data_IF_623268984139
#
_entry.id   IF_623268984139
#
_cell.length_a   1.000
_cell.length_b   1.000
_cell.length_c   1.000
_cell.angle_alpha   90.00
_cell.angle_beta   90.00
_cell.angle_gamma   90.00
#
_symmetry.space_group_name_H-M   'P 1'
#
loop_
_entity.id
_entity.type
_entity.pdbx_description
1 polymer ?
#
# COMPACT_ATOMS: atom_id res chain seq x y z
N UNK A 1 16.59 28.78 -40.73
CA UNK A 1 16.83 29.52 -39.35
C UNK A 1 17.74 28.51 -38.85
N UNK A 2 19.08 28.40 -38.41
CA UNK A 2 19.93 27.40 -38.47
C UNK A 2 19.29 26.76 -36.74
N UNK A 3 18.96 26.05 -36.78
CA UNK A 3 18.67 25.21 -35.57
C UNK A 3 19.66 24.44 -34.36
N UNK A 4 20.92 24.95 -34.02
CA UNK A 4 22.22 25.02 -33.57
C UNK A 4 22.02 24.83 -32.32
N UNK A 5 21.15 25.79 -31.86
CA UNK A 5 21.91 26.21 -30.38
C UNK A 5 21.68 24.99 -29.25
N UNK A 6 20.77 23.53 -29.23
CA UNK A 6 21.13 22.46 -27.96
C UNK A 6 22.15 21.98 -28.74
N UNK A 7 22.52 21.73 -29.96
CA UNK A 7 24.29 21.19 -30.23
C UNK A 7 25.12 22.00 -29.61
N UNK A 8 25.11 23.26 -29.24
CA UNK A 8 25.96 23.94 -29.03
C UNK A 8 26.31 23.98 -27.55
N UNK A 9 24.93 23.86 -26.94
CA UNK A 9 25.07 23.48 -25.64
C UNK A 9 25.62 22.48 -25.64
N UNK A 10 25.33 21.34 -26.36
CA UNK A 10 25.74 19.85 -25.87
C UNK A 10 27.60 19.99 -26.00
N UNK A 11 28.15 20.98 -26.99
CA UNK A 11 29.03 20.89 -27.49
C UNK A 11 29.43 20.12 -28.53
N UNK A 12 28.30 19.42 -29.17
CA UNK A 12 28.72 18.70 -30.73
C UNK A 12 27.83 19.36 -31.85
N UNK A 13 28.37 18.45 -32.69
CA UNK A 13 28.29 18.87 -34.45
C UNK A 13 26.36 18.45 -34.27
N UNK A 14 25.68 19.22 -35.42
CA UNK A 14 24.41 18.82 -36.00
C UNK A 14 23.84 17.40 -36.13
N UNK A 15 25.15 16.83 -36.78
CA UNK A 15 25.09 16.11 -37.67
C UNK A 15 25.78 14.93 -36.90
N UNK A 16 25.89 14.74 -35.15
CA UNK A 16 26.60 13.57 -34.03
C UNK A 16 25.27 12.73 -33.91
N UNK A 17 25.98 11.96 -33.97
CA UNK A 17 25.31 10.36 -33.47
C UNK A 17 24.47 10.74 -31.94
N UNK A 18 23.71 9.80 -32.12
CA UNK A 18 23.15 9.60 -30.61
C UNK A 18 24.07 9.20 -29.59
N UNK A 19 24.95 8.48 -29.67
CA UNK A 19 26.29 7.95 -29.19
C UNK A 19 27.27 9.09 -28.04
N UNK A 20 27.08 9.99 -29.32
CA UNK A 20 28.11 11.34 -29.17
C UNK A 20 27.80 12.46 -28.45
N UNK A 21 25.79 12.19 -28.66
CA UNK A 21 25.39 13.68 -27.40
C UNK A 21 25.21 12.92 -26.12
N UNK A 22 24.91 11.43 -25.94
CA UNK A 22 24.84 10.76 -24.67
C UNK A 22 26.53 11.12 -23.78
N UNK A 23 27.49 10.71 -24.87
CA UNK A 23 28.83 11.21 -24.26
C UNK A 23 29.31 11.90 -23.74
N UNK A 24 28.05 13.45 -24.62
CA UNK A 24 29.02 15.18 -24.31
C UNK A 24 27.90 15.28 -22.73
N UNK A 25 26.55 14.86 -23.02
CA UNK A 25 25.44 14.82 -21.71
C UNK A 25 26.37 14.44 -20.39
N UNK A 26 26.86 13.37 -20.30
CA UNK A 26 27.35 12.93 -19.59
C UNK A 26 28.64 13.71 -18.91
N UNK A 27 29.58 14.24 -19.71
CA UNK A 27 30.42 14.87 -19.53
C UNK A 27 30.42 15.99 -19.01
N UNK A 28 29.26 16.59 -19.64
CA UNK A 28 28.41 18.41 -19.14
C UNK A 28 27.71 18.21 -17.69
N UNK A 29 26.86 17.44 -17.51
CA UNK A 29 26.25 17.16 -16.21
C UNK A 29 26.61 16.94 -15.13
N UNK A 30 28.19 15.62 -15.06
CA UNK A 30 28.96 15.62 -14.44
C UNK A 30 29.88 16.88 -13.73
N UNK A 31 30.21 17.94 -14.88
CA UNK A 31 30.99 19.21 -14.82
C UNK A 31 29.85 19.83 -14.24
N UNK A 32 28.92 20.17 -13.97
CA UNK A 32 28.05 21.17 -13.77
C UNK A 32 26.91 20.78 -12.68
N UNK A 33 26.90 19.42 -12.15
CA UNK A 33 26.30 18.94 -11.05
C UNK A 33 26.29 19.58 -9.69
N UNK A 34 24.99 20.03 -9.11
CA UNK A 34 24.80 21.19 -8.05
C UNK A 34 25.28 20.46 -7.08
N UNK A 35 25.97 19.18 -6.88
CA UNK A 35 26.38 18.69 -5.70
C UNK A 35 27.79 18.83 -5.65
N UNK A 36 28.42 18.90 -7.35
CA UNK A 36 30.03 19.18 -7.24
C UNK A 36 30.69 20.17 -7.43
N UNK A 37 29.73 21.45 -8.18
CA UNK A 37 29.75 21.98 -9.05
C UNK A 37 29.12 23.71 -8.39
N UNK A 38 29.91 24.03 -6.99
CA UNK A 38 29.06 25.29 -6.62
C UNK A 38 29.02 26.59 -6.94
N UNK A 39 29.70 26.65 -8.65
CA UNK A 39 29.86 27.61 -8.74
C UNK A 39 28.59 28.68 -9.22
N UNK A 40 28.43 30.40 -9.05
CA UNK A 40 27.34 30.83 -9.57
C UNK A 40 27.42 30.61 -10.67
N UNK A 41 25.98 30.34 -11.39
CA UNK A 41 25.77 29.99 -12.64
C UNK A 41 25.73 28.51 -12.86
N UNK A 42 26.55 27.89 -12.54
CA UNK A 42 26.52 25.92 -12.98
C UNK A 42 25.41 25.23 -12.72
N UNK A 43 24.03 25.62 -12.14
CA UNK A 43 22.80 25.40 -11.99
C UNK A 43 22.15 25.75 -13.41
N UNK A 44 22.59 26.81 -13.71
CA UNK A 44 21.48 27.16 -14.74
C UNK A 44 21.81 26.83 -15.86
N UNK A 45 23.50 26.40 -16.18
CA UNK A 45 24.23 25.24 -17.26
C UNK A 45 24.06 24.05 -16.98
N UNK A 46 23.57 23.29 -16.12
CA UNK A 46 22.86 22.06 -15.44
C UNK A 46 21.75 22.06 -16.61
N UNK A 47 20.63 23.46 -16.01
CA UNK A 47 19.50 22.93 -16.44
C UNK A 47 19.17 23.15 -17.91
N UNK A 48 20.30 23.85 -18.90
CA UNK A 48 20.55 23.94 -20.35
C UNK A 48 20.57 23.33 -20.66
N UNK A 49 21.81 22.29 -20.17
CA UNK A 49 22.43 20.88 -21.16
C UNK A 49 21.60 19.94 -20.63
N UNK A 50 20.94 19.98 -19.74
CA UNK A 50 19.69 18.73 -19.35
C UNK A 50 18.43 19.26 -20.77
N UNK A 51 18.44 20.26 -20.84
CA UNK A 51 16.91 20.77 -21.73
C UNK A 51 17.28 20.40 -23.09
N UNK A 52 18.69 20.38 -23.29
CA UNK A 52 19.63 20.10 -24.67
C UNK A 52 19.19 18.36 -25.09
N UNK A 53 19.97 17.58 -24.10
CA UNK A 53 19.54 15.93 -24.37
C UNK A 53 18.61 15.90 -24.35
N UNK A 54 17.42 16.25 -23.30
CA UNK A 54 16.17 15.97 -23.58
C UNK A 54 15.49 16.31 -25.20
N UNK A 55 15.89 16.87 -25.55
CA UNK A 55 15.24 17.38 -27.32
C UNK A 55 16.75 16.05 -28.07
N UNK A 56 17.63 16.35 -27.98
CA UNK A 56 18.31 15.40 -29.23
C UNK A 56 18.43 14.36 -28.67
N UNK A 57 18.05 13.82 -27.72
CA UNK A 57 18.26 12.15 -27.22
C UNK A 57 17.28 11.28 -27.85
N UNK A 58 16.26 11.78 -28.12
CA UNK A 58 15.03 11.26 -28.70
C UNK A 58 14.95 11.84 -30.22
N UNK A 59 14.94 10.26 -31.94
CA UNK A 59 14.83 10.94 -33.17
C UNK A 59 13.37 11.65 -33.43
N UNK A 60 12.67 11.56 -32.57
CA UNK A 60 11.05 12.03 -32.97
C UNK A 60 11.29 13.86 -32.50
N UNK A 61 11.85 13.78 -31.43
CA UNK A 61 12.24 15.41 -31.13
C UNK A 61 12.84 15.77 -31.73
N UNK A 62 14.37 15.39 -31.62
CA UNK A 62 14.93 15.91 -32.73
C UNK A 62 14.58 16.32 -34.30
N UNK A 63 14.38 15.61 -34.90
CA UNK A 63 13.45 16.08 -36.29
C UNK A 63 13.40 17.21 -35.80
N UNK A 64 12.15 16.80 -35.38
CA UNK A 64 10.95 18.52 -35.01
C UNK A 64 11.97 19.68 -34.54
N UNK A 65 12.65 19.54 -33.64
CA UNK A 65 13.59 20.50 -33.11
C UNK A 65 14.39 21.23 -34.68
N UNK A 66 14.83 20.05 -35.95
CA UNK A 66 16.03 20.19 -36.77
C UNK A 66 14.80 21.27 -37.88
N UNK A 67 13.41 20.57 -37.31
CA UNK A 67 12.60 21.43 -38.45
C UNK A 67 12.19 22.84 -38.17
N UNK A 68 11.83 22.71 -36.64
CA UNK A 68 11.10 23.90 -36.03
C UNK A 68 11.87 24.77 -35.47
N UNK A 69 13.00 24.30 -34.67
CA UNK A 69 13.18 24.98 -33.44
C UNK A 69 13.09 24.36 -32.21
N UNK A 70 13.59 25.48 -31.33
CA UNK A 70 13.05 25.36 -29.59
C UNK A 70 11.93 25.71 -29.71
N UNK A 71 11.42 26.76 -30.85
CA UNK A 71 9.67 27.05 -30.74
C UNK A 71 8.56 25.53 -31.20
N UNK A 72 9.44 24.73 -31.88
CA UNK A 72 8.52 23.29 -32.33
C UNK A 72 9.55 22.52 -31.35
N UNK A 73 10.06 22.03 -30.90
CA UNK A 73 10.75 21.46 -29.37
C UNK A 73 9.87 21.66 -28.06
N UNK A 74 9.38 22.49 -27.75
CA UNK A 74 8.40 23.68 -26.52
C UNK A 74 7.10 23.33 -27.02
N UNK A 75 6.73 22.97 -27.84
CA UNK A 75 5.05 22.52 -28.37
C UNK A 75 4.50 23.83 -28.35
N UNK A 76 4.86 24.57 -29.81
CA UNK A 76 4.29 25.99 -30.16
C UNK A 76 3.81 25.74 -30.93
N UNK A 77 2.38 24.60 -31.26
CA UNK A 77 1.42 25.10 -32.17
C UNK A 77 0.09 25.20 -31.33
N UNK A 78 -0.55 26.11 -31.13
CA UNK A 78 -1.54 26.59 -30.83
C UNK A 78 -1.67 27.78 -29.43
N UNK A 79 -2.01 28.68 -30.04
CA UNK A 79 -2.68 29.83 -29.91
C UNK A 79 -2.70 30.15 -28.09
N UNK A 80 -2.32 30.83 -27.83
CA UNK A 80 -2.94 32.25 -26.75
C UNK A 80 -3.40 31.63 -25.27
N UNK A 81 -2.42 31.85 -24.31
CA UNK A 81 -3.05 31.80 -22.98
C UNK A 81 -1.62 31.39 -22.19
N UNK A 82 -1.28 32.24 -21.38
CA UNK A 82 0.00 32.29 -20.48
C UNK A 82 -0.27 30.88 -19.46
N UNK A 83 0.77 30.48 -19.31
CA UNK A 83 1.32 29.84 -18.07
C UNK A 83 1.96 29.79 -17.42
N UNK A 84 2.40 31.39 -16.98
CA UNK A 84 3.59 31.26 -15.69
C UNK A 84 2.78 31.27 -14.46
N UNK A 85 4.07 30.45 -13.66
CA UNK A 85 3.67 30.33 -12.61
C UNK A 85 3.90 29.01 -12.19
N UNK A 86 4.49 28.34 -12.10
CA UNK A 86 4.66 26.85 -11.47
C UNK A 86 6.30 26.98 -10.59
N UNK A 87 6.36 27.80 -9.88
CA UNK A 87 7.61 27.41 -9.00
C UNK A 87 7.39 26.79 -7.68
N UNK A 88 8.19 25.77 -7.35
CA UNK A 88 8.41 24.75 -6.34
C UNK A 88 6.80 23.74 -5.82
N UNK A 89 7.81 22.13 -6.50
CA UNK A 89 8.20 21.24 -5.75
C UNK A 89 8.18 19.62 -6.54
N UNK A 90 9.48 19.51 -6.10
CA UNK A 90 10.37 18.42 -6.46
C UNK A 90 9.21 17.36 -6.66
N UNK A 91 9.67 16.40 -7.89
CA UNK A 91 9.56 15.25 -8.02
C UNK A 91 9.09 15.24 -9.73
N UNK A 92 10.61 13.97 -10.07
CA UNK A 92 10.69 13.83 -11.72
C UNK A 92 10.19 12.69 -12.06
N UNK A 93 8.95 12.37 -11.93
CA UNK A 93 8.21 11.49 -12.20
C UNK A 93 6.76 12.21 -13.04
N UNK A 94 6.62 13.44 -13.20
CA UNK A 94 5.46 13.71 -13.91
C UNK A 94 5.58 14.07 -15.50
N UNK A 95 6.36 14.45 -15.93
CA UNK A 95 6.72 14.53 -17.23
C UNK A 95 6.48 14.05 -18.13
N UNK A 96 6.85 12.62 -17.92
CA UNK A 96 6.54 11.80 -19.08
C UNK A 96 4.81 11.50 -19.34
N UNK A 97 4.51 11.21 -18.49
CA UNK A 97 3.04 11.14 -17.85
C UNK A 97 2.01 12.24 -18.75
N UNK A 98 2.48 13.32 -18.48
CA UNK A 98 1.85 14.76 -19.17
C UNK A 98 2.10 15.05 -20.64
N UNK A 99 3.58 14.60 -21.11
CA UNK A 99 3.95 14.61 -22.29
C UNK A 99 3.16 13.71 -23.00
N UNK A 100 2.65 12.23 -22.78
CA UNK A 100 1.99 11.19 -23.14
C UNK A 100 0.99 11.31 -23.56
N UNK A 101 0.55 12.23 -22.64
CA UNK A 101 -1.07 13.11 -22.29
C UNK A 101 -1.45 14.26 -23.68
N UNK A 102 -0.33 14.28 -24.12
CA UNK A 102 -0.27 15.47 -25.27
C UNK A 102 0.14 15.68 -26.13
N UNK A 103 0.96 14.71 -26.32
CA UNK A 103 2.01 14.00 -27.62
C UNK A 103 1.25 12.94 -28.06
N UNK A 104 1.33 12.14 -27.26
CA UNK A 104 0.40 10.57 -27.81
C UNK A 104 -0.76 10.74 -28.42
N UNK A 105 -1.16 12.19 -28.59
CA UNK A 105 -2.38 12.36 -29.16
C UNK A 105 -2.82 12.13 -30.30
N UNK A 106 -3.19 10.73 -30.61
CA UNK A 106 -4.53 10.84 -30.79
C UNK A 106 -5.54 10.28 -29.58
N UNK A 107 -6.02 11.19 -29.25
CA UNK A 107 -7.51 10.90 -28.58
C UNK A 107 -7.91 9.96 -28.67
N UNK A 108 -7.57 8.89 -28.38
CA UNK A 108 -8.09 7.54 -28.54
C UNK A 108 -9.38 7.50 -28.10
N UNK A 109 -10.52 7.72 -29.06
CA UNK A 109 -12.15 7.84 -28.45
C UNK A 109 -12.05 6.74 -28.01
N UNK A 110 -12.06 6.62 -26.74
CA UNK A 110 -12.52 5.45 -25.41
C UNK A 110 -13.69 4.77 -25.72
N UNK A 111 -13.43 3.74 -27.01
CA UNK A 111 -14.70 3.10 -27.37
C UNK A 111 -15.66 3.04 -26.23
N UNK A 112 -16.64 3.56 -26.13
CA UNK A 112 -17.38 3.89 -24.70
C UNK A 112 -18.20 1.57 -24.47
N UNK A 113 -18.10 1.58 -25.63
CA UNK A 113 -18.69 0.01 -25.85
C UNK A 113 -17.19 -1.32 -26.15
N UNK A 114 -16.13 -0.85 -25.66
CA UNK A 114 -14.93 -1.51 -25.52
C UNK A 114 -15.26 -2.18 -24.00
N UNK A 115 -14.76 -3.76 -24.06
CA UNK A 115 -14.93 -4.78 -22.98
C UNK A 115 -13.95 -3.74 -21.76
N UNK A 116 -14.47 -3.52 -20.75
CA UNK A 116 -14.40 -2.87 -19.32
C UNK A 116 -14.05 -3.87 -18.23
N UNK A 117 -12.86 -3.85 -17.63
CA UNK A 117 -12.74 -4.99 -16.54
C UNK A 117 -13.97 -4.30 -15.62
N UNK A 118 -14.45 -5.32 -15.18
CA UNK A 118 -15.35 -4.99 -13.43
C UNK A 118 -14.24 -4.23 -11.80
N UNK A 119 -15.04 -3.77 -11.37
CA UNK A 119 -14.48 -3.00 -10.15
C UNK A 119 -13.99 -4.08 -9.30
N UNK A 120 -13.12 -3.74 -8.78
CA UNK A 120 -12.22 -4.47 -7.74
C UNK A 120 -13.05 -4.83 -6.48
N UNK A 121 -12.81 -5.43 -5.52
CA UNK A 121 -13.42 -5.81 -3.94
C UNK A 121 -12.40 -5.93 -3.19
N UNK A 122 -12.84 -4.90 -1.77
CA UNK A 122 -11.95 -5.37 -0.83
C UNK A 122 -12.76 -6.13 0.63
N UNK A 123 -12.33 -7.13 1.13
CA UNK A 123 -13.01 -7.74 1.95
C UNK A 123 -12.08 -7.96 3.24
N UNK A 124 -12.36 -8.17 4.16
CA UNK A 124 -11.53 -7.90 5.64
C UNK A 124 -11.84 -9.10 6.52
N UNK A 125 -10.28 -9.86 6.59
CA UNK A 125 -10.64 -11.06 7.44
C UNK A 125 -9.93 -11.23 8.42
N UNK A 126 -10.60 -11.37 10.05
CA UNK A 126 -10.06 -11.14 11.41
C UNK A 126 -9.32 -12.99 11.57
N UNK A 127 -8.46 -12.87 11.82
CA UNK A 127 -7.00 -13.56 12.07
C UNK A 127 -6.59 -13.53 13.73
N UNK A 128 -7.19 -15.49 14.05
CA UNK A 128 -6.39 -14.45 15.81
C UNK A 128 -5.07 -14.90 15.42
N UNK A 129 -4.20 -14.61 16.89
CA UNK A 129 -2.19 -14.73 16.42
C UNK A 129 -1.86 -15.53 16.26
N UNK A 130 -2.38 -17.16 16.46
CA UNK A 130 -1.97 -18.02 16.05
C UNK A 130 -2.28 -18.38 14.67
N UNK A 131 -3.41 -18.01 13.71
CA UNK A 131 -3.86 -18.14 12.69
C UNK A 131 -2.98 -17.56 11.86
N UNK A 132 -2.29 -16.57 12.25
CA UNK A 132 -1.53 -15.55 11.65
C UNK A 132 -0.25 -16.17 11.54
N UNK A 133 0.25 -16.82 12.35
CA UNK A 133 1.93 -17.46 12.84
C UNK A 133 1.77 -18.29 11.55
N UNK A 134 0.68 -19.88 11.94
CA UNK A 134 0.69 -20.80 10.84
C UNK A 134 0.40 -20.64 9.30
N UNK A 135 0.01 -19.45 9.45
CA UNK A 135 -1.55 -19.54 8.48
C UNK A 135 -2.41 -20.58 8.53
N UNK A 136 -3.26 -20.34 7.77
CA UNK A 136 -4.50 -20.92 7.82
C UNK A 136 -5.70 -21.13 6.08
N UNK A 137 -7.06 -22.01 5.91
CA UNK A 137 -7.28 -21.63 5.15
C UNK A 137 -8.92 -21.10 5.28
N UNK A 138 -9.44 -19.98 4.55
CA UNK A 138 -10.52 -19.53 5.53
C UNK A 138 -11.81 -19.50 4.07
N UNK A 139 -13.26 -19.49 4.72
CA UNK A 139 -13.82 -19.30 3.46
C UNK A 139 -14.18 -18.29 3.62
N UNK A 140 -13.96 -17.34 2.21
CA UNK A 140 -15.02 -15.70 2.69
C UNK A 140 -16.24 -16.02 1.47
N UNK A 141 -17.19 -15.26 2.52
CA UNK A 141 -18.60 -15.23 2.27
C UNK A 141 -18.61 -13.52 1.91
N UNK A 142 -19.09 -13.35 0.82
CA UNK A 142 -19.54 -11.91 0.19
C UNK A 142 -20.38 -12.20 -0.98
N UNK A 143 -20.71 -11.05 -1.14
CA UNK A 143 -21.73 -10.43 -2.30
C UNK A 143 -20.92 -9.68 -3.48
N UNK A 144 -21.54 -10.02 -4.75
CA UNK A 144 -20.94 -9.39 -5.49
C UNK A 144 -21.68 -9.38 -7.25
N UNK A 145 -21.71 -8.20 -7.91
CA UNK A 145 -22.68 -8.01 -8.82
C UNK A 145 -21.42 -9.29 -9.87
N UNK A 146 -22.38 -10.27 -10.26
CA UNK A 146 -21.96 -11.14 -11.18
C UNK A 146 -23.11 -10.97 -12.18
N UNK A 147 -22.48 -11.34 -13.73
CA UNK A 147 -22.87 -11.59 -15.19
C UNK A 147 -24.49 -12.03 -14.70
N UNK A 148 -25.53 -11.81 -14.91
CA UNK A 148 -26.77 -12.46 -14.87
C UNK A 148 -26.94 -13.92 -15.33
N UNK A 149 -27.61 -14.91 -14.59
CA UNK A 149 -27.28 -15.99 -15.19
C UNK A 149 -28.22 -16.38 -15.78
N UNK A 150 -29.49 -15.74 -15.90
CA UNK A 150 -30.80 -15.59 -16.85
C UNK A 150 -30.56 -15.25 -18.58
N UNK A 151 -29.58 -14.22 -18.43
CA UNK A 151 -29.29 -13.50 -19.53
C UNK A 151 -27.84 -13.99 -20.02
N UNK A 152 -27.08 -14.31 -19.61
CA UNK A 152 -25.31 -14.24 -19.60
C UNK A 152 -24.83 -12.99 -19.69
N UNK A 153 -25.60 -11.88 -19.00
CA UNK A 153 -24.71 -10.74 -19.24
C UNK A 153 -25.13 -9.55 -20.50
N UNK A 154 -25.92 -10.21 -21.29
CA UNK A 154 -26.39 -9.78 -22.04
C UNK A 154 -27.91 -8.54 -21.92
N UNK A 155 -28.36 -8.26 -20.62
CA UNK A 155 -29.54 -7.95 -20.33
C UNK A 155 -30.83 -8.22 -21.40
N UNK A 156 -30.49 -8.92 -22.62
CA UNK A 156 -32.28 -9.36 -22.97
C UNK A 156 -32.61 -10.30 -22.43
N UNK A 157 -33.67 -10.49 -22.82
CA UNK A 157 -34.94 -11.62 -22.70
C UNK A 157 -34.13 -12.70 -23.60
N UNK A 158 -33.82 -14.34 -22.70
CA UNK A 158 -33.78 -15.47 -23.26
C UNK A 158 -34.46 -15.29 -24.82
N UNK A 159 -33.74 -15.76 -25.76
CA UNK A 159 -34.35 -16.06 -26.77
C UNK A 159 -34.53 -14.65 -27.39
N UNK A 160 -33.94 -13.87 -27.29
CA UNK A 160 -33.58 -12.14 -28.12
C UNK A 160 -32.78 -12.25 -27.83
N UNK A 161 -31.60 -10.98 -28.33
CA UNK A 161 -30.54 -10.03 -28.36
C UNK A 161 -31.01 -9.01 -28.65
N UNK A 162 -29.50 -7.78 -28.20
CA UNK A 162 -29.85 -6.67 -27.90
C UNK A 162 -29.32 -6.31 -29.69
N UNK A 163 -29.63 -5.34 -30.52
CA UNK A 163 -30.05 -4.65 -31.63
C UNK A 163 -29.00 -3.45 -31.63
N UNK A 164 -28.10 -3.12 -32.54
CA UNK A 164 -27.16 -2.13 -32.59
C UNK A 164 -28.39 -1.21 -32.27
N UNK A 165 -28.02 0.15 -31.74
CA UNK A 165 -28.61 1.55 -31.45
C UNK A 165 -28.65 2.23 -32.61
N UNK A 166 -29.93 2.75 -33.29
CA UNK A 166 -30.32 3.19 -34.36
C UNK A 166 -29.85 4.68 -34.65
N UNK A 167 -29.53 5.24 -33.41
CA UNK A 167 -29.36 6.51 -33.09
C UNK A 167 -27.51 7.29 -33.21
N UNK A 168 -27.19 6.26 -32.44
CA UNK A 168 -25.67 6.42 -32.53
C UNK A 168 -24.79 5.51 -33.63
N UNK A 169 -25.52 4.01 -34.23
CA UNK A 169 -24.80 3.65 -35.00
C UNK A 169 -24.01 2.38 -34.36
N UNK A 170 -24.09 2.25 -32.61
CA UNK A 170 -23.32 1.43 -32.14
C UNK A 170 -21.98 2.23 -31.29
N UNK A 171 -22.13 3.74 -31.54
CA UNK A 171 -21.19 4.48 -31.21
C UNK A 171 -21.20 4.78 -29.82
N UNK A 172 -22.12 4.25 -28.94
CA UNK A 172 -22.71 4.80 -28.07
C UNK A 172 -22.86 6.38 -27.46
N UNK A 173 -22.02 7.02 -28.58
CA UNK A 173 -21.83 8.52 -28.54
C UNK A 173 -22.51 9.12 -29.61
N UNK A 174 -22.86 10.30 -29.17
CA UNK A 174 -23.29 11.54 -30.58
C UNK A 174 -22.54 12.43 -29.99
N UNK A 175 -22.61 13.03 -31.66
CA UNK A 175 -21.72 14.41 -31.72
C UNK A 175 -22.51 15.52 -31.97
N UNK A 176 -22.51 16.29 -31.44
CA UNK A 176 -23.33 17.45 -30.85
C UNK A 176 -22.70 19.10 -30.74
N UNK A 177 -23.08 19.54 -32.47
CA UNK A 177 -22.63 21.08 -32.56
C UNK A 177 -23.04 22.03 -31.82
N UNK A 178 -22.81 22.43 -30.79
CA UNK A 178 -23.01 23.37 -29.71
C UNK A 178 -22.34 25.07 -29.79
N UNK A 179 -23.52 25.70 -30.51
CA UNK A 179 -22.42 27.41 -30.83
C UNK A 179 -22.46 27.75 -29.24
N UNK A 180 -21.50 28.14 -29.18
CA UNK A 180 -20.35 29.27 -28.59
C UNK A 180 -20.34 30.62 -28.78
N UNK A 181 -19.91 31.44 -27.55
CA UNK A 181 -19.45 32.76 -28.44
C UNK A 181 -18.18 32.79 -29.11
N UNK A 182 -17.80 31.58 -28.83
CA UNK A 182 -15.89 31.52 -29.65
C UNK A 182 -15.93 30.51 -30.89
N UNK A 183 -17.57 30.55 -31.40
CA UNK A 183 -17.54 29.60 -32.54
C UNK A 183 -18.08 28.36 -32.38
N UNK A 184 -18.46 27.36 -33.83
CA UNK A 184 -18.78 25.96 -32.82
C UNK A 184 -18.02 25.01 -32.76
N UNK A 185 -18.48 24.38 -31.46
CA UNK A 185 -17.87 23.82 -31.13
C UNK A 185 -18.59 22.50 -30.61
N UNK A 186 -17.71 21.04 -31.21
CA UNK A 186 -18.76 19.92 -31.52
C UNK A 186 -17.93 19.30 -30.22
N UNK A 187 -18.72 18.56 -29.47
CA UNK A 187 -18.92 18.15 -28.05
C UNK A 187 -19.55 16.22 -28.39
N UNK A 188 -18.88 15.42 -27.76
CA UNK A 188 -19.71 14.16 -27.93
C UNK A 188 -20.04 14.13 -26.29
N UNK A 189 -21.13 13.37 -26.84
CA UNK A 189 -22.50 13.36 -25.79
C UNK A 189 -22.81 12.02 -25.83
N UNK A 190 -23.19 11.65 -24.18
CA UNK A 190 -23.55 9.96 -24.07
C UNK A 190 -24.94 9.75 -24.87
N UNK A 191 -25.49 9.09 -25.77
CA UNK A 191 -26.63 8.19 -26.28
C UNK A 191 -27.42 8.48 -25.61
N UNK A 192 -28.72 9.28 -25.81
CA UNK A 192 -29.89 8.88 -24.93
C UNK A 192 -30.59 8.27 -24.79
N UNK A 193 -31.05 6.93 -25.77
CA UNK A 193 -31.16 6.05 -26.50
C UNK A 193 -30.68 4.60 -25.79
N UNK A 194 -29.74 4.66 -25.97
CA UNK A 194 -28.52 3.60 -25.41
C UNK A 194 -28.30 3.66 -24.68
N UNK A 195 -27.66 5.05 -23.87
CA UNK A 195 -27.26 5.74 -22.67
C UNK A 195 -25.79 5.19 -22.46
N UNK A 196 -25.09 5.28 -23.81
CA UNK A 196 -23.73 4.80 -23.58
C UNK A 196 -23.19 3.27 -24.17
N UNK A 197 -24.36 2.55 -24.05
CA UNK A 197 -23.78 0.87 -24.60
C UNK A 197 -23.88 0.78 -25.74
N UNK A 198 -24.13 1.34 -26.99
CA UNK A 198 -24.18 1.31 -28.70
C UNK A 198 -25.11 0.21 -28.96
N UNK A 199 -26.18 -0.53 -27.97
CA UNK A 199 -26.98 -1.34 -28.48
C UNK A 199 -28.22 -1.12 -27.40
N UNK A 200 -29.35 -1.13 -28.06
CA UNK A 200 -30.72 -1.46 -27.77
C UNK A 200 -31.72 -2.69 -27.43
N UNK A 201 -31.86 -2.50 -26.05
CA UNK A 201 -32.68 -3.86 -25.74
C UNK A 201 -33.85 -3.56 -25.87
N UNK A 202 -34.53 -4.22 -26.67
CA UNK A 202 -36.20 -4.19 -26.94
C UNK A 202 -37.29 -4.85 -25.75
N UNK A 203 -36.20 -6.04 -25.07
CA UNK A 203 -37.00 -6.90 -24.63
C UNK A 203 -35.91 -7.19 -23.28
N UNK A 204 -35.98 -6.38 -22.32
CA UNK A 204 -35.37 -6.32 -20.81
C UNK A 204 -35.23 -8.46 -20.18
N UNK A 205 -33.97 -8.34 -20.14
CA UNK A 205 -34.12 -9.55 -19.03
C UNK A 205 -35.16 -9.31 -17.57
N UNK A 206 -36.06 -10.38 -17.40
CA UNK A 206 -36.77 -10.72 -16.30
C UNK A 206 -36.00 -10.28 -15.06
N UNK A 207 -35.24 -10.52 -14.75
CA UNK A 207 -34.08 -10.90 -13.81
C UNK A 207 -33.44 -9.61 -13.13
N UNK A 208 -32.53 -9.22 -14.65
CA UNK A 208 -31.59 -8.01 -13.94
C UNK A 208 -32.47 -6.44 -14.94
N UNK A 209 -33.35 -6.83 -15.17
CA UNK A 209 -34.34 -5.80 -15.92
C UNK A 209 -33.38 -4.85 -16.94
N UNK A 210 -32.27 -5.38 -17.79
CA UNK A 210 -31.88 -4.72 -18.91
C UNK A 210 -30.32 -4.80 -18.39
N UNK A 211 -29.96 -4.64 -17.26
CA UNK A 211 -28.81 -4.35 -16.84
C UNK A 211 -27.53 -5.35 -17.11
N UNK A 212 -27.58 -6.58 -17.17
CA UNK A 212 -26.88 -7.82 -17.51
C UNK A 212 -26.24 -8.42 -16.21
N UNK A 213 -26.35 -7.87 -15.42
CA UNK A 213 -26.03 -8.04 -14.09
C UNK A 213 -26.53 -8.55 -12.90
N UNK A 214 -26.44 -9.22 -11.98
CA UNK A 214 -27.30 -9.21 -10.75
C UNK A 214 -26.58 -9.76 -9.20
N UNK A 215 -26.59 -9.11 -8.29
CA UNK A 215 -26.34 -9.73 -7.07
C UNK A 215 -26.26 -10.95 -6.60
N UNK A 216 -25.06 -11.92 -6.14
CA UNK A 216 -25.19 -12.96 -5.77
C UNK A 216 -23.81 -13.19 -4.63
N UNK A 217 -25.06 -14.00 -3.81
CA UNK A 217 -23.77 -14.49 -3.02
C UNK A 217 -22.59 -15.47 -3.50
N UNK A 218 -21.54 -15.15 -3.07
CA UNK A 218 -20.41 -16.00 -3.47
C UNK A 218 -19.45 -15.97 -2.39
N UNK A 219 -18.57 -17.42 -2.68
CA UNK A 219 -17.61 -17.90 -1.89
C UNK A 219 -16.36 -18.21 -2.17
N UNK A 220 -15.55 -18.08 -1.38
CA UNK A 220 -14.15 -18.42 -2.17
C UNK A 220 -13.15 -18.71 -1.14
N UNK A 221 -12.46 -20.01 -1.22
CA UNK A 221 -11.27 -20.55 -0.58
C UNK A 221 -10.02 -19.33 -0.28
N UNK A 222 -9.68 -19.27 0.76
CA UNK A 222 -8.65 -18.08 1.03
C UNK A 222 -7.80 -18.85 1.38
N UNK A 223 -6.47 -19.19 1.09
CA UNK A 223 -5.62 -19.55 1.45
C UNK A 223 -4.39 -18.60 2.10
N UNK A 224 -4.21 -18.53 3.40
CA UNK A 224 -3.33 -17.21 4.23
C UNK A 224 -2.46 -18.05 4.25
N UNK A 225 -1.06 -17.34 4.18
CA UNK A 225 0.18 -18.08 4.18
C UNK A 225 0.40 -17.43 5.82
N UNK A 226 1.46 -18.33 6.46
CA UNK A 226 2.00 -18.42 7.90
C UNK A 226 3.32 -17.38 8.03
N UNK A 227 2.69 -16.39 8.98
CA UNK A 227 3.80 -15.39 9.09
C UNK A 227 3.47 -13.84 8.79
N UNK A 228 1.62 -14.11 8.30
CA UNK A 228 0.93 -12.74 7.72
C UNK A 228 1.01 -11.97 8.72
N UNK A 229 1.17 -10.68 8.58
CA UNK A 229 0.92 -9.34 8.94
C UNK A 229 -0.95 -8.38 9.11
N UNK A 230 -0.93 -7.68 9.96
CA UNK A 230 -2.03 -7.19 9.96
C UNK A 230 -2.23 -5.74 8.56
N UNK A 231 -2.77 -5.78 7.71
CA UNK A 231 -3.01 -4.81 6.80
C UNK A 231 -2.19 -5.48 5.30
N UNK A 232 -1.96 -6.53 5.22
CA UNK A 232 -1.05 -7.49 4.19
C UNK A 232 -2.93 -7.88 3.31
N UNK A 233 -2.40 -7.56 2.29
CA UNK A 233 -3.12 -8.06 1.09
C UNK A 233 -3.30 -9.41 0.00
N UNK A 234 -3.96 -9.90 0.60
CA UNK A 234 -3.84 -11.29 -0.47
C UNK A 234 -4.87 -11.04 -1.57
N UNK A 235 -4.00 -10.75 -2.74
CA UNK A 235 -4.87 -10.77 -4.35
C UNK A 235 -5.92 -11.98 -4.95
N UNK A 236 -6.68 -12.24 -5.26
CA UNK A 236 -8.20 -13.50 -5.84
C UNK A 236 -7.82 -12.70 -7.02
N UNK A 237 -7.25 -12.99 -8.13
CA UNK A 237 -7.66 -12.53 -9.35
C UNK A 237 -9.30 -13.28 -9.83
N UNK A 238 -9.88 -12.50 -10.46
CA UNK A 238 -11.41 -12.70 -10.80
C UNK A 238 -12.66 -12.95 -10.10
N UNK A 239 -12.11 -12.72 -8.81
CA UNK A 239 -13.17 -12.66 -7.92
C UNK A 239 -13.70 -11.61 -7.71
N UNK A 240 -13.96 -10.08 -8.18
CA UNK A 240 -14.04 -8.78 -7.86
C UNK A 240 -15.65 -8.82 -8.76
N UNK A 241 -16.43 -7.94 -8.99
CA UNK A 241 -17.38 -7.48 -9.65
C UNK A 241 -17.24 -7.88 -11.23
N UNK A 242 -18.20 -8.45 -11.88
CA UNK A 242 -18.37 -8.65 -13.50
C UNK A 242 -18.40 -7.47 -13.92
N UNK A 243 -17.41 -7.48 -15.15
CA UNK A 243 -16.85 -6.26 -15.92
C UNK A 243 -18.51 -6.24 -17.18
N UNK A 244 -17.90 -5.13 -17.75
CA UNK A 244 -19.10 -4.63 -18.59
C UNK A 244 -18.30 -4.77 -20.19
N UNK A 245 -19.55 -5.16 -20.66
CA UNK A 245 -19.40 -5.46 -22.43
C UNK A 245 -18.09 -6.67 -22.48
N UNK A 246 -18.68 -7.39 -21.76
CA UNK A 246 -17.98 -8.60 -21.97
C UNK A 246 -16.34 -8.71 -21.08
N UNK A 247 -16.01 -7.72 -20.63
CA UNK A 247 -15.01 -7.61 -20.03
C UNK A 247 -14.64 -8.62 -19.28
N UNK A 248 -14.24 -8.46 -19.02
CA UNK A 248 -13.21 -9.65 -17.06
C UNK A 248 -13.85 -9.23 -15.93
N UNK A 249 -14.43 -9.96 -14.86
CA UNK A 249 -14.05 -9.60 -13.67
C UNK A 249 -13.17 -8.90 -13.04
N UNK A 250 -13.37 -7.89 -11.93
CA UNK A 250 -12.28 -7.20 -11.14
C UNK A 250 -11.73 -8.20 -10.25
N UNK A 251 -11.03 -8.04 -9.23
CA UNK A 251 -10.14 -8.49 -8.46
C UNK A 251 -10.61 -8.82 -7.07
N UNK A 252 -10.31 -9.97 -6.45
CA UNK A 252 -11.00 -9.95 -4.74
C UNK A 252 -9.87 -9.71 -3.90
N UNK A 253 -9.33 -8.06 -3.11
CA UNK A 253 -8.51 -8.12 -2.17
C UNK A 253 -8.67 -8.18 -1.01
N UNK A 254 -8.20 -9.57 -0.31
CA UNK A 254 -8.32 -9.73 1.40
C UNK A 254 -7.42 -9.28 2.08
N UNK A 255 -7.76 -8.27 2.72
CA UNK A 255 -6.90 -7.60 3.71
C UNK A 255 -6.96 -8.19 5.09
N UNK A 256 -5.90 -8.99 5.44
CA UNK A 256 -5.82 -9.02 6.86
C UNK A 256 -5.57 -8.32 7.92
N UNK A 257 -6.34 -8.53 8.93
CA UNK A 257 -6.47 -7.87 10.24
C UNK A 257 -6.43 -9.32 11.64
N UNK A 258 -5.32 -8.97 12.04
CA UNK A 258 -4.64 -9.76 13.64
C UNK A 258 -5.20 -9.88 14.24
N UNK A 259 -5.51 -10.24 15.47
CA UNK A 259 -6.00 -10.28 16.73
C UNK A 259 -5.13 -10.08 17.49
N UNK A 260 -4.89 -8.61 18.30
CA UNK A 260 -3.67 -8.87 19.40
C UNK A 260 -3.77 -9.80 20.68
N UNK A 261 -2.89 -10.60 20.57
CA UNK A 261 -2.64 -11.38 22.04
C UNK A 261 -2.56 -10.42 23.02
N UNK A 262 -3.40 -11.71 24.07
CA UNK A 262 -3.04 -11.29 25.49
C UNK A 262 -1.37 -11.65 26.36
N UNK A 263 -0.92 -12.58 25.75
CA UNK A 263 0.26 -12.89 25.96
C UNK A 263 1.89 -12.30 25.34
N UNK A 264 1.23 -12.34 24.09
CA UNK A 264 2.72 -12.04 23.30
C UNK A 264 2.41 -10.36 22.28
N UNK A 265 3.63 -9.99 22.64
CA UNK A 265 3.66 -8.96 21.47
C UNK A 265 4.58 -9.68 19.86
N UNK A 266 4.12 -9.01 18.96
CA UNK A 266 5.00 -9.33 18.25
C UNK A 266 5.65 -8.24 17.09
N UNK A 267 6.74 -8.44 16.30
CA UNK A 267 7.48 -7.34 15.77
C UNK A 267 8.08 -8.18 14.82
N UNK A 268 7.38 -8.00 13.19
CA UNK A 268 7.96 -9.53 12.06
C UNK A 268 7.95 -10.31 12.42
N UNK A 269 8.82 -11.05 12.67
CA UNK A 269 9.30 -12.88 12.74
C UNK A 269 9.06 -12.80 14.60
N UNK A 270 10.17 -12.04 15.25
CA UNK A 270 10.08 -11.94 16.76
C UNK A 270 8.82 -11.92 17.33
N UNK A 271 8.87 -12.38 18.35
CA UNK A 271 7.90 -12.80 19.70
C UNK A 271 8.31 -12.11 21.13
N UNK A 272 8.01 -11.05 21.81
CA UNK A 272 8.15 -10.83 22.99
C UNK A 272 6.88 -11.67 23.64
N UNK A 273 7.51 -11.33 25.08
CA UNK A 273 6.41 -12.61 26.51
C UNK A 273 7.21 -12.14 27.54
N UNK A 274 6.35 -11.34 28.54
CA UNK A 274 6.80 -10.68 29.61
C UNK A 274 6.32 -11.73 31.15
N UNK A 275 7.71 -12.77 31.31
CA UNK A 275 7.59 -13.19 32.44
C UNK A 275 7.60 -12.62 33.86
N UNK A 276 6.77 -12.94 34.23
CA UNK A 276 6.42 -12.20 36.13
C UNK A 276 7.19 -13.81 36.89
N UNK A 277 8.55 -13.26 37.76
CA UNK A 277 9.11 -14.19 38.62
C UNK A 277 8.73 -13.58 39.94
N UNK A 278 8.58 -14.11 40.61
CA UNK A 278 8.41 -13.66 42.58
C UNK A 278 10.26 -13.58 42.77
N UNK A 279 10.26 -12.81 43.62
CA UNK A 279 11.76 -12.22 44.19
C UNK A 279 12.52 -13.80 44.95
N UNK A 280 12.09 -14.61 45.26
CA UNK A 280 12.41 -15.90 45.74
C UNK A 280 13.18 -16.86 44.46
N UNK A 281 12.20 -16.92 43.48
CA UNK A 281 13.18 -17.70 42.20
C UNK A 281 14.24 -16.64 41.42
N UNK A 282 13.99 -15.19 41.43
CA UNK A 282 15.03 -14.27 40.73
C UNK A 282 16.13 -14.57 41.75
N UNK A 283 15.91 -14.60 42.93
CA UNK A 283 17.18 -14.76 43.86
C UNK A 283 18.09 -15.96 43.25
N UNK A 284 17.38 -17.31 43.70
CA UNK A 284 17.62 -18.56 43.96
C UNK A 284 18.01 -19.12 42.57
N UNK A 285 17.12 -18.93 41.77
CA UNK A 285 17.00 -18.76 40.46
C UNK A 285 16.08 -20.62 40.43
N UNK A 286 15.34 -20.48 39.20
CA UNK A 286 14.78 -22.01 38.93
C UNK A 286 14.40 -21.94 37.77
N UNK A 287 13.79 -23.24 37.39
CA UNK A 287 13.48 -23.39 36.15
C UNK A 287 11.95 -23.36 35.84
N UNK A 288 11.43 -22.66 35.00
CA UNK A 288 10.14 -22.37 34.87
C UNK A 288 9.16 -22.75 33.37
N UNK A 289 8.02 -23.33 33.44
CA UNK A 289 8.01 -23.09 31.85
C UNK A 289 6.90 -22.45 31.42
N UNK A 290 7.71 -22.09 29.84
CA UNK A 290 7.30 -20.44 29.22
C UNK A 290 6.32 -21.05 28.21
N UNK A 291 5.52 -19.92 28.02
CA UNK A 291 4.26 -20.41 26.93
C UNK A 291 4.97 -19.69 25.27
N UNK A 292 5.09 -20.66 24.35
CA UNK A 292 5.61 -20.21 23.14
C UNK A 292 4.39 -20.67 21.89
N UNK A 293 4.77 -20.04 21.27
CA UNK A 293 4.03 -20.34 19.81
C UNK A 293 3.88 -21.45 19.46
N UNK A 294 5.15 -22.05 19.50
CA UNK A 294 5.17 -23.54 18.70
C UNK A 294 4.73 -24.72 20.71
N UNK A 295 4.10 -24.15 21.26
CA UNK A 295 4.26 -25.13 22.80
C UNK A 295 5.32 -24.56 23.90
N UNK A 296 4.79 -24.81 25.14
CA UNK A 296 5.38 -24.34 26.13
C UNK A 296 7.06 -24.90 26.22
N UNK A 297 8.09 -24.52 27.14
CA UNK A 297 9.47 -24.57 27.10
C UNK A 297 10.09 -24.42 28.33
N UNK A 298 10.82 -25.11 28.70
CA UNK A 298 11.09 -25.04 30.17
C UNK A 298 12.46 -24.05 29.74
N UNK A 299 12.72 -22.88 30.48
CA UNK A 299 13.81 -22.15 30.66
C UNK A 299 14.31 -22.24 32.36
N UNK A 300 15.46 -22.15 32.17
CA UNK A 300 16.40 -22.47 33.33
C UNK A 300 16.95 -20.73 33.96
N UNK A 301 16.20 -20.04 34.77
CA UNK A 301 16.90 -18.90 35.32
C UNK A 301 17.79 -19.09 36.26
N UNK A 302 18.78 -18.23 35.78
CA UNK A 302 19.55 -18.11 37.01
C UNK A 302 19.75 -17.51 38.31
N UNK A 303 20.61 -17.52 39.41
CA UNK A 303 20.56 -16.93 40.42
C UNK A 303 20.52 -15.30 40.14
N UNK A 304 19.97 -14.63 41.07
CA UNK A 304 20.77 -13.29 41.18
C UNK A 304 20.10 -12.76 39.50
N UNK A 305 19.26 -12.76 38.97
CA UNK A 305 18.46 -12.72 37.96
C UNK A 305 17.22 -11.51 37.67
N UNK A 306 17.70 -10.34 37.27
CA UNK A 306 17.66 -8.56 37.59
C UNK A 306 16.26 -8.62 36.35
N UNK A 307 15.23 -7.72 36.86
CA UNK A 307 14.37 -7.20 36.69
C UNK A 307 14.53 -6.57 34.86
N UNK A 308 14.32 -6.72 33.52
CA UNK A 308 14.60 -6.40 32.35
C UNK A 308 15.83 -7.17 32.27
N UNK A 309 16.05 -8.48 32.45
CA UNK A 309 17.11 -9.70 32.07
C UNK A 309 15.63 -9.93 30.84
N UNK A 310 16.79 -9.63 29.27
CA UNK A 310 15.95 -11.01 28.76
C UNK A 310 16.52 -12.46 28.03
N UNK A 311 15.92 -13.20 27.70
CA UNK A 311 16.28 -14.27 27.44
C UNK A 311 15.84 -14.53 25.88
N UNK A 312 16.50 -15.12 25.25
CA UNK A 312 16.19 -15.73 23.87
C UNK A 312 15.99 -16.92 23.58
N UNK A 313 14.71 -17.15 23.28
CA UNK A 313 14.49 -18.74 22.53
C UNK A 313 14.68 -18.39 21.10
N UNK A 314 15.76 -19.26 20.46
CA UNK A 314 15.73 -19.65 19.32
C UNK A 314 14.56 -20.23 18.21
N UNK A 315 14.23 -20.12 17.38
CA UNK A 315 12.99 -20.79 16.62
C UNK A 315 12.10 -20.71 16.95
N UNK A 316 11.63 -19.85 18.59
CA UNK A 316 10.59 -19.72 18.80
C UNK A 316 9.39 -18.65 18.68
N UNK A 317 10.02 -17.81 17.09
CA UNK A 317 9.08 -16.63 16.82
C UNK A 317 8.25 -16.82 15.92
N UNK A 318 7.68 -16.04 15.24
CA UNK A 318 6.74 -16.42 13.76
C UNK A 318 7.90 -16.87 12.83
N UNK A 319 7.86 -17.54 11.55
CA UNK A 319 7.98 -17.49 10.13
C UNK A 319 7.80 -16.20 9.15
N UNK A 320 8.71 -16.08 8.39
CA UNK A 320 9.24 -15.09 7.54
C UNK A 320 7.95 -15.37 6.24
N UNK A 321 7.15 -14.48 5.59
CA UNK A 321 6.43 -14.81 4.64
C UNK A 321 7.50 -14.65 3.28
N UNK A 322 8.02 -14.53 3.06
CA UNK A 322 9.18 -14.28 2.38
C UNK A 322 10.19 -15.66 2.06
N UNK A 323 9.98 -16.74 3.04
CA UNK A 323 10.51 -17.98 3.38
C UNK A 323 11.82 -17.43 4.40
N UNK A 324 12.50 -18.27 4.57
CA UNK A 324 13.85 -18.15 5.56
C UNK A 324 13.20 -19.25 7.13
N UNK A 325 14.49 -18.88 7.74
CA UNK A 325 14.51 -19.29 9.17
C UNK A 325 13.08 -18.54 10.51
N UNK A 326 12.78 -19.54 11.11
CA UNK A 326 11.68 -19.01 11.84
C UNK A 326 12.47 -18.12 12.61
N UNK A 327 11.67 -16.90 13.23
CA UNK A 327 12.43 -15.83 13.79
C UNK A 327 12.24 -16.53 15.84
N UNK A 328 12.78 -15.35 16.60
CA UNK A 328 13.24 -15.85 17.99
C UNK A 328 12.24 -15.25 18.88
N UNK A 329 12.16 -15.69 20.01
CA UNK A 329 11.03 -15.44 20.88
C UNK A 329 12.06 -14.94 21.93
N UNK A 330 11.64 -13.75 22.64
CA UNK A 330 12.32 -12.84 23.61
C UNK A 330 11.39 -12.71 24.80
N UNK A 331 12.27 -13.75 26.08
CA UNK A 331 11.31 -13.70 27.34
C UNK A 331 11.49 -12.45 28.01
N UNK A 332 11.22 -11.20 28.55
CA UNK A 332 11.45 -9.97 29.81
C UNK A 332 11.04 -10.47 30.77
N UNK A 333 12.12 -10.72 31.52
CA UNK A 333 11.45 -10.89 33.16
C UNK A 333 11.50 -10.00 34.09
N UNK A 334 10.19 -9.84 34.57
CA UNK A 334 9.83 -8.92 35.01
C UNK A 334 9.70 -9.32 37.18
N UNK A 335 10.74 -8.85 37.70
CA UNK A 335 10.35 -9.46 38.61
C UNK A 335 9.10 -8.95 40.04
N UNK A 336 8.59 -9.29 40.56
CA UNK A 336 7.40 -9.29 40.79
C UNK A 336 7.62 -8.98 42.67
N UNK A 337 7.30 -8.05 43.49
CA UNK A 337 7.74 -7.96 44.93
C UNK A 337 6.71 -8.39 45.45
N UNK A 338 6.49 -9.37 46.09
CA UNK A 338 5.33 -9.84 46.69
C UNK A 338 4.28 -9.05 47.95
N UNK A 339 2.92 -8.81 47.19
CA UNK A 339 2.09 -7.92 48.76
C UNK A 339 0.92 -8.59 49.35
N UNK A 340 0.85 -8.35 50.47
CA UNK A 340 -0.29 -9.16 51.35
C UNK A 340 0.73 -10.17 52.37
N UNK A 341 1.93 -9.99 52.71
CA UNK A 341 2.29 -10.76 53.38
C UNK A 341 1.96 -11.18 54.40
N UNK A 342 1.75 -12.15 55.07
CA UNK A 342 1.46 -12.84 56.32
C UNK A 342 2.81 -12.66 57.40
N UNK A 343 2.75 -12.93 58.54
CA UNK A 343 3.37 -12.79 59.83
C UNK A 343 5.22 -13.47 59.74
N UNK A 344 4.50 -14.70 59.13
CA UNK A 344 5.88 -15.40 58.77
C UNK A 344 6.57 -15.07 57.94
N UNK A 345 6.53 -14.81 56.80
CA UNK A 345 6.63 -14.14 55.37
C UNK A 345 7.70 -12.69 55.97
N UNK A 346 6.75 -11.98 56.67
CA UNK A 346 7.55 -10.56 56.97
C UNK A 346 8.75 -11.24 57.91
N UNK A 347 9.04 -11.78 58.94
CA UNK A 347 10.15 -12.43 59.79
C UNK A 347 11.06 -12.92 58.86
N UNK A 348 10.75 -13.67 57.93
CA UNK A 348 12.04 -14.36 56.87
C UNK A 348 12.96 -13.21 56.54
N UNK A 349 11.97 -12.37 55.61
CA UNK A 349 12.53 -11.18 55.50
C UNK A 349 13.05 -10.43 55.87
N UNK A 350 12.55 -10.35 56.88
CA UNK A 350 13.52 -9.62 58.63
C UNK A 350 14.76 -10.46 58.37
N UNK A 351 14.87 -11.17 58.83
CA UNK A 351 15.61 -12.24 59.10
C UNK A 351 16.78 -12.23 57.82
N UNK A 352 16.20 -12.64 56.86
CA UNK A 352 17.21 -12.04 54.99
C UNK A 352 18.02 -10.79 55.14
N UNK A 353 17.11 -10.00 55.65
CA UNK A 353 17.63 -8.01 55.43
C UNK A 353 18.94 -8.57 56.84
N UNK A 354 18.74 -8.96 57.98
CA UNK A 354 19.85 -8.84 59.20
C UNK A 354 20.84 -9.59 58.84
N UNK A 355 20.87 -10.55 57.85
CA UNK A 355 21.82 -11.40 57.24
C UNK A 355 22.64 -11.08 56.62
N UNK A 356 22.01 -9.87 55.65
CA UNK A 356 23.02 -9.16 54.68
C UNK A 356 23.30 -7.65 55.22
N UNK A 357 23.14 -7.36 55.92
CA UNK A 357 23.48 -5.75 56.53
C UNK A 357 22.74 -5.25 56.02
N UNK A 358 21.27 -5.59 55.38
CA UNK A 358 20.35 -4.18 54.75
C UNK A 358 19.69 -3.56 55.57
N UNK A 359 19.25 -2.29 55.79
CA UNK A 359 18.75 -1.33 56.29
C UNK A 359 17.54 -1.14 55.89
N UNK A 360 16.85 -1.62 56.68
CA UNK A 360 15.31 -1.61 56.69
C UNK A 360 14.68 -1.25 57.70
N UNK A 361 14.21 0.52 57.22
CA UNK A 361 13.85 1.75 58.05
C UNK A 361 12.36 1.25 57.74
N UNK A 362 11.54 0.62 58.05
CA UNK A 362 9.97 1.18 58.11
C UNK A 362 9.64 2.15 58.80
N UNK A 363 8.71 3.10 58.17
CA UNK A 363 7.94 4.02 58.89
C UNK A 363 7.18 3.87 60.27
N UNK A 364 7.21 3.69 61.26
CA UNK A 364 6.86 3.74 62.46
C UNK A 364 5.08 4.22 61.80
N UNK A 365 3.88 3.33 62.22
CA UNK A 365 2.98 3.28 62.14
C UNK A 365 2.92 4.59 62.89
N UNK A 366 2.11 6.08 62.82
CA UNK A 366 1.71 7.17 63.32
C UNK A 366 0.69 6.73 63.80
N UNK A 367 0.23 7.68 65.22
CA UNK A 367 -0.67 7.21 66.39
C UNK A 367 -1.96 7.25 65.51
N UNK A 368 -2.13 7.85 64.06
CA UNK A 368 -3.18 8.15 63.27
C UNK A 368 -3.43 6.92 62.66
N UNK A 369 -2.69 6.21 62.28
CA UNK A 369 -2.89 5.15 61.36
C UNK A 369 -3.29 3.85 62.27
N UNK A 370 -2.98 3.58 63.44
CA UNK A 370 -3.40 2.92 64.27
C UNK A 370 -4.95 3.07 64.76
N UNK A 371 -5.67 4.64 64.42
CA UNK A 371 -6.87 4.62 64.76
C UNK A 371 -7.82 4.37 63.31
N UNK A 372 -7.33 4.74 62.53
CA UNK A 372 -7.34 4.24 61.05
C UNK A 372 -8.14 3.10 60.53
N UNK A 373 -7.30 1.92 61.46
CA UNK A 373 -7.12 0.31 61.35
C UNK A 373 -8.02 -0.09 61.86
N UNK A 374 -8.28 0.99 63.51
CA UNK A 374 -9.57 0.36 64.20
C UNK A 374 -10.86 0.90 63.79
N UNK A 375 -11.00 1.88 62.85
CA UNK A 375 -12.18 2.17 62.57
C UNK A 375 -12.43 1.21 60.79
N UNK A 376 -11.45 0.79 60.14
CA UNK A 376 -11.62 -0.57 59.03
C UNK A 376 -11.79 -1.25 59.05
N UNK A 377 -11.90 -2.33 60.38
CA UNK A 377 -11.82 -3.44 61.15
C UNK A 377 -13.30 -3.85 61.46
N UNK A 378 -14.49 -2.76 60.80
CA UNK A 378 -16.00 -3.83 60.37
C UNK A 378 -16.39 -4.25 59.45
#
# INVERSE_FOLDING_TARGET
MNNTEFYDRLGVSKNASQDEIKKAYRKLSKKYHPDINKEPGAEEKYKEVQEAYETLSDDQKRAAYDQYGAAGANGGFGGAGGFGGFDGAGGFGGFEDIFSSFFGGGGASRNPNAPRQGDDLQYRVNLTFEEAIFGTEKEVKYNREASCRTCNGSGAKPGTSPVTCGRCHGAGVINVDTQTPLGMMRRQVTCDVCHGRGKEIKDPCTTCHGTGHEKQAHSVHVKIPAGVETGQQIRLAGQGEAGFNGGPYGDLYVVVSVEVSDKFEREGTTIFYKLNLNIVQAALGDTVEIPTVHGDVELVIPEGTQTGKKFRLRGKGAPSLRGGAVGDQYVTVNVVTPTGLNDRQKAALKEFAAAGDLKVNPKKKGFFDHIKDAFEGE
#
